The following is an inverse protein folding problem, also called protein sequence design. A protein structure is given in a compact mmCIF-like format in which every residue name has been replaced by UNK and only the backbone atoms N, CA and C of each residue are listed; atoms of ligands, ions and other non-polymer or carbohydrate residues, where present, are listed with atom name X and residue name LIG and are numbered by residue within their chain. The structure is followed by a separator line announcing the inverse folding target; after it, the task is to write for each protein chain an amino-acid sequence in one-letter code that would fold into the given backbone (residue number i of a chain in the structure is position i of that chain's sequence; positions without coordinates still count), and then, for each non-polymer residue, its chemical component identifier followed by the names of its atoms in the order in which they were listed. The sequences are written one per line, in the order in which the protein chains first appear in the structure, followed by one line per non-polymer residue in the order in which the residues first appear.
data_IF_747247241305
#
_entry.id   IF_747247241305
#
_cell.length_a   1.000
_cell.length_b   1.000
_cell.length_c   1.000
_cell.angle_alpha   90.00
_cell.angle_beta   90.00
_cell.angle_gamma   90.00
#
_symmetry.space_group_name_H-M   'P 1'
#
loop_
_entity.id
_entity.type
_entity.pdbx_description
1 polymer ?
#
# COMPACT_ATOMS: atom_id res chain seq x y z
N UNK A 1 1.45 -10.21 18.35
CA UNK A 1 0.84 -9.28 18.34
C UNK A 1 0.61 -8.29 20.01
N UNK A 2 1.07 -7.71 20.37
CA UNK A 2 1.63 -6.99 21.79
C UNK A 2 0.60 -6.88 21.97
N UNK A 3 -0.73 -6.85 21.24
CA UNK A 3 -2.12 -5.83 21.62
C UNK A 3 -1.80 -3.85 21.50
N UNK A 4 -1.00 -3.28 21.49
CA UNK A 4 -0.52 -2.08 22.19
C UNK A 4 -1.23 -1.33 20.41
N UNK A 5 -2.04 -0.23 20.45
CA UNK A 5 -2.47 0.71 19.23
C UNK A 5 -1.76 1.97 19.92
N UNK A 6 -1.39 2.93 18.99
CA UNK A 6 -1.14 4.28 18.94
C UNK A 6 -2.48 5.19 19.16
N UNK A 7 -2.42 6.04 20.09
CA UNK A 7 -3.33 7.01 20.24
C UNK A 7 -3.65 7.25 18.28
N UNK A 8 -4.45 7.81 18.29
CA UNK A 8 -4.42 8.09 17.07
C UNK A 8 -4.42 7.24 15.23
N UNK A 9 -4.20 6.04 15.79
CA UNK A 9 -4.85 5.06 14.87
C UNK A 9 -5.89 4.80 14.18
N UNK A 10 -6.15 4.97 13.06
CA UNK A 10 -7.14 4.80 11.85
C UNK A 10 -6.97 3.21 11.33
N UNK A 11 -7.97 3.10 11.75
CA UNK A 11 -9.01 1.37 11.44
C UNK A 11 -9.21 1.37 9.85
N UNK A 12 -9.62 2.24 9.25
CA UNK A 12 -9.59 1.76 7.59
C UNK A 12 -9.56 3.26 6.78
N UNK A 13 -8.45 3.12 5.61
CA UNK A 13 -8.15 4.15 5.33
C UNK A 13 -7.99 3.78 3.50
N UNK A 14 -8.99 4.30 2.69
CA UNK A 14 -8.92 4.33 1.34
C UNK A 14 -9.28 5.37 0.58
N UNK A 15 -7.99 5.38 -0.34
CA UNK A 15 -8.57 6.79 -1.15
C UNK A 15 -9.09 6.78 -2.52
N UNK A 16 -9.97 7.46 -3.04
CA UNK A 16 -10.74 6.88 -4.55
C UNK A 16 -9.32 7.34 -5.54
N UNK A 17 -9.48 6.09 -6.41
CA UNK A 17 -8.27 6.06 -7.41
C UNK A 17 -8.60 7.17 -8.57
N UNK A 18 -9.94 7.30 -8.50
CA UNK A 18 -10.07 8.37 -10.06
C UNK A 18 -9.67 8.98 -10.69
N UNK A 19 -9.33 10.58 -9.54
CA UNK A 19 -8.47 11.20 -10.02
C UNK A 19 -6.99 10.83 -10.57
N UNK A 20 -6.27 10.00 -10.34
CA UNK A 20 -5.17 9.43 -10.18
C UNK A 20 -5.16 8.88 -11.67
N UNK A 21 -5.88 7.93 -12.33
CA UNK A 21 -6.37 7.49 -13.35
C UNK A 21 -6.47 8.49 -14.45
N UNK A 22 -7.51 9.09 -14.22
CA UNK A 22 -7.56 10.42 -14.87
C UNK A 22 -6.85 11.81 -15.23
N UNK A 23 -5.92 12.23 -13.89
CA UNK A 23 -5.30 13.50 -14.23
C UNK A 23 -3.58 12.40 -14.65
N UNK A 24 -3.12 11.53 -14.21
CA UNK A 24 -2.12 10.80 -14.38
C UNK A 24 -1.98 9.75 -15.69
N UNK A 25 -2.63 9.10 -15.63
CA UNK A 25 -3.14 7.92 -16.44
C UNK A 25 -2.68 6.73 -15.39
N UNK A 26 -2.60 7.12 -14.44
CA UNK A 26 -2.14 5.81 -12.85
C UNK A 26 -3.00 4.90 -12.66
N UNK A 27 -3.10 3.60 -13.17
CA UNK A 27 -3.59 2.59 -12.39
C UNK A 27 -2.73 1.20 -11.59
N UNK A 28 -3.04 0.99 -10.43
CA UNK A 28 -2.20 0.41 -10.16
C UNK A 28 -2.30 -1.16 -10.37
N UNK A 29 -1.60 -1.84 -11.34
CA UNK A 29 -0.97 -2.86 -11.47
C UNK A 29 -1.20 -3.97 -11.06
N UNK A 30 -0.14 -3.87 -9.78
CA UNK A 30 0.14 -4.76 -8.95
C UNK A 30 -0.63 -5.25 -7.30
N UNK A 31 -0.92 -6.35 -6.77
CA UNK A 31 -2.05 -6.84 -6.22
C UNK A 31 -1.43 -6.61 -4.20
N UNK A 32 -1.95 -5.98 -3.72
CA UNK A 32 -1.47 -5.87 -2.82
C UNK A 32 -0.54 -7.33 -1.98
N UNK A 33 -1.00 -8.52 -2.15
CA UNK A 33 -0.63 -10.05 -1.64
C UNK A 33 0.40 -10.10 -2.56
N UNK A 34 0.71 -10.04 -4.12
CA UNK A 34 1.86 -9.92 -5.11
C UNK A 34 3.09 -9.03 -4.62
N UNK A 35 2.75 -7.93 -4.10
CA UNK A 35 4.12 -6.83 -4.17
C UNK A 35 4.58 -7.17 -2.77
N UNK A 36 3.07 -7.20 -1.44
CA UNK A 36 4.33 -7.28 -0.14
C UNK A 36 5.32 -8.50 -0.23
N UNK A 37 4.66 -9.54 -0.81
CA UNK A 37 5.37 -11.12 -1.20
C UNK A 37 6.50 -10.31 -2.22
N UNK A 38 6.79 -10.07 -2.91
CA UNK A 38 8.22 -9.15 -3.62
C UNK A 38 8.71 -8.58 -3.00
N UNK A 39 8.21 -7.67 -2.23
CA UNK A 39 9.18 -6.56 -1.60
C UNK A 39 9.42 -7.11 -0.25
N UNK A 40 9.63 -8.18 0.21
CA UNK A 40 9.44 -8.92 1.12
C UNK A 40 11.18 -9.69 0.96
N UNK A 41 11.15 -10.57 0.21
CA UNK A 41 11.79 -10.83 -0.74
C UNK A 41 13.61 -10.34 -1.97
N UNK A 42 13.20 -9.65 -2.39
CA UNK A 42 13.99 -8.40 -2.92
C UNK A 42 15.43 -7.94 -2.36
N UNK A 43 16.39 -8.42 -3.20
CA UNK A 43 17.59 -8.09 -2.73
C UNK A 43 17.66 -6.67 -2.45
N UNK A 44 18.28 -6.14 -1.10
CA UNK A 44 18.50 -4.88 -0.71
C UNK A 44 19.11 -4.42 -1.96
N UNK A 45 18.71 -2.73 -2.45
CA UNK A 45 19.32 -1.85 -3.32
C UNK A 45 20.63 -1.06 -3.29
N UNK A 46 21.55 -1.41 -3.59
CA UNK A 46 22.57 -0.69 -3.26
C UNK A 46 22.50 0.73 -3.34
#
# INVERSE_FOLDING_TARGET
VTGQYRSGDVRHIVADPARAAESLGFRAAVQPADGLSEFAFAPLRA
#
